data_IF_147040511622
#
_entry.id   IF_147040511622
#
_cell.length_a   1.000
_cell.length_b   1.000
_cell.length_c   1.000
_cell.angle_alpha   90.00
_cell.angle_beta   90.00
_cell.angle_gamma   90.00
#
_symmetry.space_group_name_H-M   'P 1'
#
loop_
_entity.id
_entity.type
_entity.pdbx_description
1 polymer ?
#
# COMPACT_ATOMS: atom_id res chain seq x y z
N UNK A 1 -24.91 -21.99 -2.73
CA UNK A 1 -24.74 -20.88 -3.05
C UNK A 1 -23.54 -20.51 -2.29
N UNK A 2 -22.90 -20.37 -1.08
CA UNK A 2 -21.83 -20.11 -0.54
C UNK A 2 -20.25 -20.73 -1.12
N UNK A 3 -20.14 -21.93 -1.58
CA UNK A 3 -19.44 -22.76 -1.85
C UNK A 3 -19.15 -22.44 -3.54
N UNK A 4 -20.18 -21.74 -4.10
CA UNK A 4 -19.95 -21.28 -5.29
C UNK A 4 -19.30 -19.55 -5.47
N UNK A 5 -19.48 -18.98 -4.91
CA UNK A 5 -19.24 -17.88 -4.66
C UNK A 5 -17.24 -17.73 -3.59
N UNK A 6 -17.41 -18.88 -2.50
CA UNK A 6 -16.04 -19.05 -2.21
C UNK A 6 -14.99 -19.74 -3.83
N UNK A 7 -15.25 -20.25 -4.42
CA UNK A 7 -14.64 -20.92 -5.56
C UNK A 7 -14.79 -19.86 -6.42
N UNK A 8 -15.35 -18.85 -6.85
CA UNK A 8 -15.20 -18.02 -7.77
C UNK A 8 -14.37 -16.78 -7.04
N UNK A 9 -14.48 -16.02 -5.48
CA UNK A 9 -13.41 -15.17 -5.07
C UNK A 9 -12.08 -16.28 -4.86
N UNK A 10 -11.32 -16.96 -5.03
CA UNK A 10 -10.26 -18.28 -4.71
C UNK A 10 -9.84 -17.96 -6.09
N UNK A 11 -10.73 -18.18 -7.50
CA UNK A 11 -9.88 -18.37 -8.67
C UNK A 11 -9.53 -16.96 -9.27
N UNK A 12 -10.45 -15.51 -8.90
CA UNK A 12 -10.27 -14.27 -9.12
C UNK A 12 -9.11 -14.04 -8.21
N UNK A 13 -8.60 -14.12 -6.85
CA UNK A 13 -7.46 -14.33 -6.26
C UNK A 13 -5.99 -15.08 -6.98
N UNK A 14 -6.22 -16.00 -7.51
CA UNK A 14 -5.14 -16.93 -8.54
C UNK A 14 -4.88 -16.43 -9.39
N UNK A 15 -5.81 -15.57 -10.47
CA UNK A 15 -5.68 -14.95 -11.53
C UNK A 15 -5.00 -13.46 -11.45
N UNK A 16 -5.18 -13.00 -9.92
CA UNK A 16 -4.36 -12.02 -9.70
C UNK A 16 -3.05 -11.53 -9.07
N UNK A 17 -2.86 -13.03 -8.06
CA UNK A 17 -1.21 -13.14 -7.98
C UNK A 17 -0.64 -13.41 -9.35
N UNK A 18 -1.18 -14.23 -10.52
CA UNK A 18 -0.60 -14.49 -11.53
C UNK A 18 -0.29 -13.24 -12.27
N UNK A 19 -1.12 -12.55 -12.46
CA UNK A 19 -1.16 -10.54 -13.03
C UNK A 19 0.24 -9.93 -12.32
N UNK A 20 0.45 -9.93 -10.81
CA UNK A 20 1.15 -9.34 -10.04
C UNK A 20 2.59 -10.16 -10.10
N UNK A 21 2.56 -11.59 -10.49
CA UNK A 21 4.08 -12.17 -11.11
C UNK A 21 4.48 -11.57 -12.34
N UNK A 22 3.45 -11.83 -13.54
CA UNK A 22 3.52 -11.15 -14.67
C UNK A 22 4.25 -10.14 -14.85
N UNK A 23 3.26 -8.45 -14.33
CA UNK A 23 3.85 -7.58 -14.77
C UNK A 23 5.25 -7.41 -13.42
N UNK A 24 5.36 -7.71 -12.36
CA UNK A 24 6.57 -7.55 -11.92
C UNK A 24 8.22 -8.14 -12.69
N UNK A 25 7.55 -9.33 -13.57
CA UNK A 25 8.24 -9.79 -14.21
C UNK A 25 8.77 -8.72 -15.92
N UNK A 26 7.76 -8.63 -16.52
CA UNK A 26 8.01 -8.05 -17.93
C UNK A 26 7.25 -6.60 -17.86
N UNK A 27 6.97 -6.06 -16.84
CA UNK A 27 6.22 -4.80 -16.50
C UNK A 27 4.48 -4.58 -17.29
N UNK A 28 4.00 -4.11 -16.88
CA UNK A 28 2.47 -4.20 -17.48
C UNK A 28 2.59 -3.90 -18.91
N UNK A 29 3.46 -2.80 -19.60
CA UNK A 29 3.44 -2.57 -20.92
C UNK A 29 3.82 -3.99 -21.71
N UNK A 30 4.89 -4.87 -21.51
CA UNK A 30 5.36 -5.60 -22.02
C UNK A 30 4.31 -7.08 -21.54
N UNK A 31 3.45 -7.17 -20.77
CA UNK A 31 2.90 -8.40 -20.55
C UNK A 31 1.96 -8.24 -21.26
N UNK A 32 1.32 -9.68 -21.25
CA UNK A 32 -0.24 -10.13 -22.28
C UNK A 32 -0.91 -11.06 -21.61
N UNK A 33 -2.41 -10.73 -22.52
CA UNK A 33 -3.29 -11.65 -21.30
C UNK A 33 -2.88 -13.39 -21.28
N UNK A 34 -2.32 -13.55 -22.36
CA UNK A 34 -1.88 -14.83 -22.67
C UNK A 34 -0.71 -15.32 -21.78
N UNK A 35 0.18 -14.33 -21.44
CA UNK A 35 1.09 -15.14 -20.25
C UNK A 35 0.54 -14.84 -18.84
N UNK A 36 -0.37 -14.07 -18.71
CA UNK A 36 -1.24 -14.68 -17.30
C UNK A 36 -2.16 -15.86 -17.07
N UNK A 37 -2.61 -16.27 -18.26
CA UNK A 37 -3.03 -17.11 -18.73
C UNK A 37 -2.35 -18.23 -18.28
N UNK A 38 -1.03 -18.95 -19.46
CA UNK A 38 -0.38 -19.73 -18.48
C UNK A 38 0.20 -19.69 -17.08
N UNK A 39 0.56 -17.99 -16.52
CA UNK A 39 0.85 -18.13 -15.22
C UNK A 39 0.00 -18.95 -14.27
N UNK A 40 -1.33 -18.41 -14.69
CA UNK A 40 -2.39 -18.38 -13.68
C UNK A 40 -3.16 -20.17 -13.37
N UNK A 41 -2.92 -21.00 -14.83
CA UNK A 41 -2.95 -22.45 -14.76
C UNK A 41 -4.29 -22.70 -15.40
N UNK A 42 -5.24 -21.53 -15.49
CA UNK A 42 -6.42 -21.27 -16.16
C UNK A 42 -6.52 -21.53 -17.26
N UNK A 43 -7.46 -22.04 -18.41
CA UNK A 43 -8.21 -22.06 -18.98
C UNK A 43 -8.31 -20.50 -19.99
N UNK A 44 -7.64 -19.88 -21.06
CA UNK A 44 -8.15 -18.82 -21.61
C UNK A 44 -9.06 -18.45 -21.35
N UNK A 45 -10.95 -19.57 -21.74
CA UNK A 45 -11.86 -18.84 -21.63
C UNK A 45 -12.50 -18.54 -19.82
N UNK A 46 -11.96 -19.11 -19.15
CA UNK A 46 -11.68 -19.14 -17.48
C UNK A 46 -11.43 -17.54 -17.24
N UNK A 47 -10.51 -17.16 -17.20
CA UNK A 47 -9.64 -15.79 -16.96
C UNK A 47 -10.28 -14.65 -17.91
N UNK A 48 -10.96 -14.79 -19.55
CA UNK A 48 -11.45 -13.87 -19.97
C UNK A 48 -12.68 -13.82 -19.21
N UNK A 49 -13.64 -14.44 -18.39
CA UNK A 49 -14.63 -14.49 -17.71
C UNK A 49 -14.65 -13.51 -16.56
N UNK A 50 -14.02 -13.64 -15.93
CA UNK A 50 -13.00 -12.66 -14.69
C UNK A 50 -13.02 -11.48 -15.04
N UNK A 51 -12.07 -11.31 -16.32
CA UNK A 51 -11.53 -9.80 -16.89
C UNK A 51 -11.35 -9.95 -18.09
N UNK A 52 -11.91 -8.70 -19.05
CA UNK A 52 -12.42 -8.49 -20.60
C UNK A 52 -10.82 -8.37 -21.06
N UNK A 53 -10.16 -7.25 -20.09
CA UNK A 53 -9.09 -6.16 -20.56
C UNK A 53 -7.96 -6.67 -19.30
N UNK A 54 -6.69 -6.59 -20.05
CA UNK A 54 -5.45 -6.02 -19.34
C UNK A 54 -5.50 -4.59 -18.38
N UNK A 55 -6.19 -3.63 -18.69
CA UNK A 55 -6.70 -2.30 -17.86
C UNK A 55 -7.34 -3.07 -16.62
N UNK A 56 -8.75 -3.97 -17.47
CA UNK A 56 -9.42 -3.91 -16.10
C UNK A 56 -8.81 -4.79 -15.13
N UNK A 57 -7.71 -5.85 -15.51
CA UNK A 57 -7.20 -6.76 -14.49
C UNK A 57 -6.36 -5.55 -13.76
N UNK A 58 -5.44 -5.17 -14.55
CA UNK A 58 -4.09 -3.33 -13.34
C UNK A 58 -5.53 -3.13 -12.61
N UNK A 59 -6.27 -2.46 -12.82
CA UNK A 59 -7.30 -2.09 -11.56
C UNK A 59 -7.42 -2.93 -10.24
N UNK A 60 -8.39 -4.27 -11.26
CA UNK A 60 -8.25 -5.25 -10.29
C UNK A 60 -7.15 -5.29 -9.30
N UNK A 61 -6.05 -5.48 -9.64
CA UNK A 61 -5.35 -5.66 -9.00
C UNK A 61 -4.57 -4.75 -8.07
N UNK A 62 -4.72 -3.39 -8.35
CA UNK A 62 -4.69 -2.23 -7.40
C UNK A 62 -5.24 -2.28 -6.19
N UNK A 63 -6.47 -2.21 -6.76
CA UNK A 63 -7.91 -2.66 -5.72
C UNK A 63 -7.49 -3.10 -4.88
N UNK A 64 -6.92 -4.54 -5.40
CA UNK A 64 -6.59 -5.94 -4.02
C UNK A 64 -5.36 -5.20 -3.54
N UNK A 65 -4.42 -4.94 -3.70
CA UNK A 65 -3.22 -4.32 -3.02
C UNK A 65 -3.99 -3.50 -2.13
N UNK A 66 -4.73 -2.65 -2.21
CA UNK A 66 -4.68 -1.26 -1.41
C UNK A 66 -5.69 -1.46 -0.75
N UNK A 67 -6.58 -2.40 -0.86
CA UNK A 67 -7.60 -3.20 0.44
C UNK A 67 -6.97 -4.10 1.00
N UNK A 68 -5.60 -4.66 0.79
CA UNK A 68 -5.15 -5.50 1.43
C UNK A 68 -4.18 -4.56 3.07
N UNK A 69 -3.77 -3.68 2.00
CA UNK A 69 -2.81 -2.32 3.45
C UNK A 69 -3.68 -1.96 3.98
N UNK A 70 -5.27 -1.22 3.28
CA UNK A 70 -5.71 -1.00 4.30
C UNK A 70 -6.50 -1.68 5.46
N UNK A 71 -6.68 -3.15 5.25
CA UNK A 71 -7.09 -4.02 6.25
C UNK A 71 -6.19 -4.44 6.96
N UNK A 72 -4.97 -4.51 6.99
CA UNK A 72 -3.71 -4.10 7.86
C UNK A 72 -3.77 -3.27 8.99
N UNK A 73 -3.55 -1.73 8.06
CA UNK A 73 -3.89 -0.63 9.10
C UNK A 73 -5.13 -0.83 10.21
N UNK A 74 -5.88 -1.21 9.39
CA UNK A 74 -7.53 -1.39 10.42
C UNK A 74 -7.23 -2.40 11.48
N UNK A 75 -6.74 -3.93 11.16
CA UNK A 75 -6.59 -4.67 12.26
C UNK A 75 -5.70 -3.59 13.35
N UNK A 76 -4.62 -3.64 12.90
CA UNK A 76 -3.23 -2.98 13.66
C UNK A 76 -3.88 -1.95 14.49
N UNK A 77 -4.82 -0.62 14.36
CA UNK A 77 -5.46 0.58 14.68
C UNK A 77 -5.90 0.24 15.56
N UNK A 78 -6.80 -1.26 15.58
CA UNK A 78 -7.73 -1.89 16.45
C UNK A 78 -6.94 -2.78 17.89
N UNK A 79 -5.72 -3.21 17.62
CA UNK A 79 -5.05 -3.22 18.88
C UNK A 79 -5.10 -2.64 19.75
N UNK A 80 -5.35 -3.34 20.95
CA UNK A 80 -5.21 -2.40 22.70
C UNK A 80 -3.63 -2.17 23.06
N UNK A 81 -2.96 -1.32 22.50
CA UNK A 81 -1.65 -1.16 22.38
C UNK A 81 -1.32 0.26 22.53
N UNK A 82 -0.58 0.98 23.07
CA UNK A 82 -0.29 2.67 22.35
C UNK A 82 0.00 3.19 21.47
N UNK A 83 -0.88 4.19 21.06
CA UNK A 83 -0.48 5.04 20.20
C UNK A 83 0.91 4.83 19.40
N UNK A 84 1.88 4.96 20.22
CA UNK A 84 3.74 5.09 19.77
C UNK A 84 3.97 3.44 19.35
N UNK A 85 2.97 2.42 20.13
CA UNK A 85 3.20 0.87 19.38
C UNK A 85 2.84 1.01 18.34
N UNK A 86 1.72 1.23 17.89
CA UNK A 86 0.61 1.33 17.01
C UNK A 86 1.80 1.74 15.71
N UNK A 87 2.29 3.00 16.23
CA UNK A 87 3.40 3.50 14.93
C UNK A 87 4.30 2.95 14.61
N UNK A 88 4.70 2.19 15.70
CA UNK A 88 6.49 1.73 15.43
C UNK A 88 6.19 0.34 14.86
N UNK A 89 4.86 -0.52 14.91
CA UNK A 89 4.53 -2.00 14.47
C UNK A 89 4.40 -1.63 12.92
N UNK A 90 3.59 -0.41 13.07
CA UNK A 90 3.01 0.01 11.38
C UNK A 90 4.32 0.19 10.21
N UNK A 91 5.60 0.85 10.83
CA UNK A 91 6.21 1.36 10.16
C UNK A 91 7.01 0.37 9.79
N UNK A 92 7.62 -0.16 11.28
CA UNK A 92 8.42 -1.64 11.03
C UNK A 92 8.03 -2.64 10.49
N UNK A 93 6.98 -3.05 10.98
CA UNK A 93 5.89 -4.28 9.84
C UNK A 93 5.89 -3.78 8.53
N UNK A 94 5.16 -2.73 7.81
CA UNK A 94 5.48 -2.59 6.68
C UNK A 94 7.05 -2.79 5.79
N UNK A 95 8.01 -1.88 6.94
CA UNK A 95 9.53 -2.30 6.01
C UNK A 95 10.17 -3.77 5.67
N UNK A 96 9.34 -4.79 7.08
CA UNK A 96 9.65 -5.70 6.95
C UNK A 96 9.21 -6.68 5.87
N UNK A 97 7.70 -6.70 5.74
CA UNK A 97 6.78 -7.21 4.64
C UNK A 97 7.33 -6.78 3.27
N UNK A 98 8.23 -5.56 3.14
CA UNK A 98 8.47 -4.88 1.35
C UNK A 98 9.49 -6.09 1.79
N UNK A 99 11.07 -5.78 2.74
CA UNK A 99 12.12 -6.84 2.78
C UNK A 99 11.97 -8.38 2.11
N UNK A 100 10.69 -8.53 2.69
CA UNK A 100 10.22 -10.16 2.10
C UNK A 100 9.98 -10.38 0.98
N UNK A 101 9.59 -9.33 0.63
CA UNK A 101 8.95 -9.74 -1.08
C UNK A 101 9.23 -8.53 -1.77
N UNK A 102 10.46 -8.29 -2.65
CA UNK A 102 11.63 -7.54 -2.90
C UNK A 102 10.54 -6.94 -4.13
N UNK A 103 9.76 -7.87 -5.03
CA UNK A 103 9.30 -7.32 -5.98
C UNK A 103 7.98 -6.80 -5.97
N UNK A 104 7.32 -6.26 -4.65
CA UNK A 104 6.53 -5.96 -4.59
C UNK A 104 6.70 -4.36 -4.63
N UNK A 105 7.70 -3.56 -4.29
CA UNK A 105 7.51 -2.53 -4.29
C UNK A 105 8.32 -1.76 -5.93
N UNK A 106 8.75 -2.48 -6.62
CA UNK A 106 8.92 -1.99 -8.28
C UNK A 106 7.52 -2.86 -8.77
N UNK A 107 6.50 -3.42 -8.37
CA UNK A 107 5.58 -3.40 -9.25
C UNK A 107 4.92 -2.51 -8.99
N UNK A 108 4.23 -2.09 -7.30
CA UNK A 108 3.42 -1.04 -6.61
C UNK A 108 3.72 0.40 -7.45
N UNK A 109 5.11 0.38 -7.96
CA UNK A 109 5.30 1.89 -8.32
C UNK A 109 5.28 1.95 -9.62
N UNK A 110 5.47 0.42 -10.72
CA UNK A 110 4.93 0.81 -11.75
C UNK A 110 2.77 0.50 -11.51
N UNK A 111 2.09 0.31 -11.12
CA UNK A 111 1.15 0.38 -11.03
C UNK A 111 0.52 2.01 -10.70
N UNK A 112 1.23 2.25 -10.24
CA UNK A 112 1.10 3.92 -9.40
C UNK A 112 1.23 5.03 -10.78
N UNK A 113 2.71 4.35 -11.76
CA UNK A 113 2.64 5.33 -12.90
C UNK A 113 1.28 5.19 -13.75
N UNK A 114 0.32 4.22 -13.98
CA UNK A 114 -0.82 3.94 -14.60
C UNK A 114 -1.96 5.07 -13.99
N UNK A 115 -1.82 5.48 -13.11
CA UNK A 115 -2.57 6.22 -12.59
C UNK A 115 -3.01 7.94 -13.48
N UNK A 116 -1.58 7.94 -14.06
CA UNK A 116 -1.68 8.83 -15.08
C UNK A 116 -2.64 8.63 -16.04
N UNK A 117 -2.39 7.92 -17.01
CA UNK A 117 -3.54 7.36 -17.82
C UNK A 117 -4.92 6.22 -17.74
N UNK A 118 -4.60 5.81 -16.58
CA UNK A 118 -6.26 5.40 -16.43
C UNK A 118 -6.78 5.69 -15.10
N UNK A 119 -8.47 6.01 -15.54
CA UNK A 119 -8.52 6.84 -14.31
C UNK A 119 -8.77 6.18 -13.04
N UNK A 120 -9.82 4.97 -13.48
CA UNK A 120 -10.20 4.15 -12.45
C UNK A 120 -8.62 3.75 -11.16
N UNK A 121 -7.85 3.60 -11.52
CA UNK A 121 -6.68 3.69 -11.32
C UNK A 121 -6.21 4.96 -10.03
N UNK A 122 -6.45 5.84 -10.75
CA UNK A 122 -6.09 7.19 -9.77
C UNK A 122 -7.11 6.85 -9.08
N UNK A 123 -8.23 6.81 -9.04
CA UNK A 123 -9.10 6.90 -8.58
C UNK A 123 -8.94 5.85 -7.05
N UNK A 124 -8.56 4.93 -7.27
CA UNK A 124 -8.80 3.95 -5.92
C UNK A 124 -7.41 3.97 -5.09
N UNK A 125 -5.82 4.79 -6.05
CA UNK A 125 -5.08 5.49 -5.33
C UNK A 125 -5.40 6.45 -4.68
N UNK A 126 -6.24 7.72 -4.94
CA UNK A 126 -6.75 8.86 -4.25
C UNK A 126 -7.47 8.46 -2.77
N UNK A 127 -8.40 7.49 -2.98
CA UNK A 127 -9.10 7.01 -1.88
C UNK A 127 -8.75 6.25 -1.18
N UNK A 128 -7.74 5.82 -1.34
CA UNK A 128 -6.48 5.19 -0.28
C UNK A 128 -5.86 5.99 0.56
N UNK A 129 -4.63 6.99 -0.37
CA UNK A 129 -4.07 7.94 0.14
C UNK A 129 -5.50 8.71 1.16
N UNK A 130 -6.36 9.30 0.75
CA UNK A 130 -7.30 9.68 1.64
C UNK A 130 -7.43 9.56 3.17
N UNK A 131 -7.54 8.17 3.16
CA UNK A 131 -8.16 6.86 4.24
C UNK A 131 -6.85 7.14 4.94
N UNK A 132 -5.66 6.45 4.51
CA UNK A 132 -4.61 6.62 4.94
C UNK A 132 -4.28 7.69 5.68
N UNK A 133 -3.92 8.72 4.91
CA UNK A 133 -3.96 10.38 5.59
C UNK A 133 -4.71 10.16 7.10
N UNK A 134 -5.74 10.36 6.77
CA UNK A 134 -6.87 10.34 7.51
C UNK A 134 -6.51 9.33 9.08
N UNK A 135 -6.03 8.27 8.62
CA UNK A 135 -5.95 7.16 10.21
C UNK A 135 -4.37 7.75 10.87
N UNK A 136 -3.43 8.47 9.81
CA UNK A 136 -2.02 8.46 10.26
C UNK A 136 -2.46 9.82 11.14
N UNK A 137 -2.89 10.38 10.64
CA UNK A 137 -3.73 12.06 11.48
C UNK A 137 -4.16 11.58 12.95
N UNK A 138 -5.27 10.91 13.21
CA UNK A 138 -5.72 10.60 13.84
C UNK A 138 -5.07 9.51 15.02
N UNK A 139 -3.93 8.87 14.58
CA UNK A 139 -2.94 8.26 15.46
C UNK A 139 -2.04 9.22 16.11
N UNK A 140 -1.03 10.13 15.16
CA UNK A 140 -0.96 11.41 15.63
C UNK A 140 -1.28 12.10 16.56
N UNK A 141 -2.57 12.56 16.50
CA UNK A 141 -3.16 13.62 17.62
C UNK A 141 -3.42 12.38 18.89
N UNK A 142 -3.70 11.17 19.00
CA UNK A 142 -3.68 10.32 20.08
C UNK A 142 -1.75 10.37 20.58
N UNK A 143 -1.05 10.12 19.57
CA UNK A 143 0.14 10.58 20.40
C UNK A 143 0.67 11.39 21.32
N UNK A 144 -0.10 13.12 20.78
CA UNK A 144 0.14 14.51 21.41
C UNK A 144 -0.87 14.65 22.43
N UNK A 145 -1.20 13.26 22.91
CA UNK A 145 -2.16 13.37 24.02
C UNK A 145 -3.09 14.70 24.20
N UNK A 146 -3.62 15.25 22.80
CA UNK A 146 -4.74 16.14 22.47
C UNK A 146 -5.73 15.62 22.72
N UNK A 147 -6.90 15.95 23.55
CA UNK A 147 -8.67 15.84 23.98
C UNK A 147 -8.52 16.94 23.08
N UNK A 148 -9.73 16.96 22.21
CA UNK A 148 -10.10 17.21 20.82
C UNK A 148 -9.59 18.56 20.57
N UNK A 149 -8.57 18.50 19.90
CA UNK A 149 -7.63 19.83 19.88
C UNK A 149 -8.04 20.75 19.20
N UNK A 150 -7.82 22.10 19.56
CA UNK A 150 -7.79 22.99 18.73
C UNK A 150 -7.44 23.43 17.43
N UNK A 151 -7.97 23.86 16.37
CA UNK A 151 -7.96 23.89 14.98
C UNK A 151 -6.17 24.12 14.74
N UNK A 152 -5.28 24.62 15.48
CA UNK A 152 -3.77 24.06 15.25
C UNK A 152 -3.02 22.74 15.68
N UNK A 153 -3.71 22.26 16.97
CA UNK A 153 -3.08 20.69 16.72
C UNK A 153 -3.76 20.03 15.20
N UNK A 154 -4.67 19.60 15.16
CA UNK A 154 -5.33 19.49 13.57
C UNK A 154 -4.31 19.94 12.33
N UNK A 155 -4.05 21.40 11.96
CA UNK A 155 -2.84 21.77 11.39
C UNK A 155 -1.80 21.17 11.22
N UNK A 156 -1.24 21.08 12.64
CA UNK A 156 0.35 20.56 12.77
C UNK A 156 0.37 18.53 12.58
N UNK A 157 -0.66 18.07 12.85
CA UNK A 157 -0.76 16.84 12.89
C UNK A 157 -1.48 16.14 11.50
N UNK A 158 -1.85 17.33 10.63
CA UNK A 158 -2.19 16.84 8.75
C UNK A 158 -0.92 17.15 8.20
N UNK A 159 -0.18 18.07 8.71
CA UNK A 159 1.10 18.68 8.10
C UNK A 159 2.38 17.32 8.18
N UNK A 160 2.44 16.38 9.81
CA UNK A 160 3.20 15.78 9.70
C UNK A 160 2.76 14.36 9.13
N UNK A 161 1.25 14.08 9.02
CA UNK A 161 0.51 12.71 8.46
C UNK A 161 1.50 12.82 6.96
N UNK A 162 1.02 14.25 6.40
CA UNK A 162 1.90 14.17 5.11
C UNK A 162 3.06 13.98 4.68
N UNK A 163 3.98 15.07 5.91
CA UNK A 163 5.28 14.82 5.92
C UNK A 163 5.97 12.83 6.10
N UNK A 164 5.07 12.09 6.65
CA UNK A 164 5.47 11.17 6.89
C UNK A 164 5.46 10.28 5.67
N UNK A 165 3.90 10.30 5.11
CA UNK A 165 3.78 9.21 3.72
C UNK A 165 4.44 9.93 2.73
N UNK A 166 4.88 10.94 3.28
CA UNK A 166 5.84 11.02 1.36
C UNK A 166 7.22 10.76 1.81
N UNK A 167 7.85 11.01 2.86
CA UNK A 167 8.96 10.30 3.33
C UNK A 167 9.15 8.17 3.37
N UNK A 168 7.74 8.01 3.45
CA UNK A 168 7.73 6.45 3.42
C UNK A 168 7.91 6.17 1.96
N UNK A 169 7.08 7.00 1.03
CA UNK A 169 7.03 6.79 -0.27
C UNK A 169 8.45 6.90 -1.06
N UNK A 170 8.99 8.34 -0.55
CA UNK A 170 10.65 8.61 -1.00
C UNK A 170 11.48 7.35 -0.51
N UNK A 171 11.26 6.93 0.80
CA UNK A 171 12.42 5.89 1.34
C UNK A 171 12.43 4.66 0.81
N UNK A 172 10.96 4.27 0.13
CA UNK A 172 10.77 3.16 -0.71
C UNK A 172 11.16 2.92 -2.30
N UNK A 173 10.84 4.62 -2.60
CA UNK A 173 11.53 4.71 -3.86
C UNK A 173 13.22 4.15 -3.97
N UNK A 174 13.87 5.36 -3.37
CA UNK A 174 14.96 5.01 -2.82
C UNK A 174 16.03 3.59 -2.85
N UNK A 175 14.49 3.04 -1.24
CA UNK A 175 15.00 1.50 -1.63
C UNK A 175 15.41 0.91 -2.57
N UNK A 176 14.61 0.88 -3.58
CA UNK A 176 13.67 -0.01 -4.94
C UNK A 176 15.03 0.03 -5.74
N UNK A 177 15.81 1.62 -5.82
CA UNK A 177 16.29 1.72 -6.75
C UNK A 177 18.19 1.99 -6.41
N UNK A 178 17.92 1.52 -4.61
CA UNK A 178 19.73 1.54 -3.67
C UNK A 178 20.52 0.62 -5.03
N UNK A 179 21.42 1.01 -5.30
CA UNK A 179 23.02 0.12 -5.91
C UNK A 179 23.22 -0.26 -4.82
N UNK A 180 23.58 0.48 -3.88
CA UNK A 180 24.08 -0.30 -2.46
C UNK A 180 22.70 -0.49 -1.48
N UNK A 181 22.50 -1.76 -1.00
CA UNK A 181 22.04 -1.77 0.22
C UNK A 181 21.67 -0.84 1.35
N UNK A 182 20.35 -0.87 2.31
CA UNK A 182 20.58 -0.30 2.92
C UNK A 182 19.35 -0.85 3.74
N UNK A 183 19.29 -0.68 5.44
CA UNK A 183 18.24 -1.34 6.28
C UNK A 183 17.22 -0.61 6.02
N UNK A 184 15.87 -1.05 5.35
CA UNK A 184 14.82 0.09 5.11
C UNK A 184 14.06 0.20 6.49
N UNK A 185 14.04 -0.97 7.23
CA UNK A 185 13.12 -0.85 8.68
C UNK A 185 13.88 0.59 9.58
N UNK A 186 14.59 0.01 9.98
CA UNK A 186 15.86 1.09 10.45
C UNK A 186 15.63 2.56 10.00
N UNK A 187 16.03 2.98 8.99
CA UNK A 187 16.23 4.01 8.55
C UNK A 187 14.75 4.86 8.46
N UNK A 188 13.37 4.28 7.61
CA UNK A 188 11.98 4.78 8.06
C UNK A 188 11.71 4.69 9.05
N UNK A 189 12.01 3.86 10.44
CA UNK A 189 11.98 3.89 11.83
C UNK A 189 12.75 5.31 12.55
N UNK A 190 13.91 6.02 12.14
CA UNK A 190 14.81 6.95 12.17
C UNK A 190 14.03 8.16 11.44
N UNK A 191 13.53 8.14 10.49
CA UNK A 191 13.24 9.17 9.94
C UNK A 191 11.49 9.54 10.42
N UNK A 192 10.81 8.12 10.39
CA UNK A 192 9.54 8.49 10.97
C UNK A 192 9.36 8.98 12.77
N UNK A 193 10.15 8.57 13.64
CA UNK A 193 10.07 9.13 14.80
C UNK A 193 11.14 10.52 14.96
N UNK A 194 11.84 10.55 14.29
CA UNK A 194 12.48 12.31 13.95
C UNK A 194 11.36 13.29 14.08
N UNK A 195 10.43 13.08 12.42
CA UNK A 195 9.07 13.39 12.64
C UNK A 195 8.51 13.98 13.63
N UNK A 196 8.12 12.92 14.24
CA UNK A 196 7.09 12.61 15.77
C UNK A 196 7.58 13.63 16.94
N UNK A 197 8.60 13.39 16.71
CA UNK A 197 9.74 14.03 17.58
C UNK A 197 9.79 15.70 17.79
N UNK A 198 9.74 15.78 16.40
CA UNK A 198 9.52 17.24 15.76
C UNK A 198 8.33 18.19 16.47
N UNK A 199 6.98 17.23 15.46
CA UNK A 199 5.88 17.56 16.36
C UNK A 199 5.82 18.09 17.74
N UNK A 200 6.11 17.45 18.65
CA UNK A 200 6.21 17.75 20.12
C UNK A 200 6.88 18.89 20.98
N UNK A 201 8.00 19.56 19.96
CA UNK A 201 8.68 20.08 19.94
C UNK A 201 8.08 21.63 20.21
N UNK A 202 7.65 22.92 21.89
CA UNK A 202 7.27 23.68 21.69
C UNK A 202 7.93 24.42 20.51
N UNK A 203 7.08 25.54 20.06
CA UNK A 203 7.88 26.65 18.86
C UNK A 203 8.36 27.41 19.38
#
# INVERSE_FOLDING_TARGET
>A
MAQDDDRGAARRAQILAAAATVFARQGYHGARMDDIVKESGLSKGALYWYFKSKEELATALVHHMLATETRTMDELLAEDVSAAQQLEQLVRGFARELAKNPDRAPLALELLALARTIPDIRSCYSAHHDRYLDQVRTLLLRLDGAEPAGDASYARADAAALALLSVVDGMVLRWTLATTPFDLEDQLWAAVSGIVRGMKAPA
#
